data_IF_185257359233
#
_entry.id   IF_185257359233
#
_cell.length_a   1.000
_cell.length_b   1.000
_cell.length_c   1.000
_cell.angle_alpha   90.00
_cell.angle_beta   90.00
_cell.angle_gamma   90.00
#
_symmetry.space_group_name_H-M   'P 1'
#
loop_
_entity.id
_entity.type
_entity.pdbx_description
1 polymer ?
#
# COMPACT_ATOMS: atom_id res chain seq x y z
N UNK A 1 32.75 28.11 -0.34
CA UNK A 1 31.49 27.48 -0.66
C UNK A 1 31.83 27.23 -2.69
N UNK A 2 31.69 26.24 -2.29
CA UNK A 2 31.65 25.37 -3.62
C UNK A 2 30.11 25.86 -4.73
N UNK A 3 30.38 26.48 -5.86
CA UNK A 3 29.49 27.01 -6.57
C UNK A 3 28.75 26.08 -7.05
N UNK A 4 27.11 25.60 -7.52
CA UNK A 4 26.62 24.77 -8.24
C UNK A 4 27.15 25.69 -9.52
N UNK A 5 27.15 24.32 -10.75
CA UNK A 5 27.59 24.46 -11.63
C UNK A 5 26.31 24.70 -12.40
N UNK A 6 25.22 24.93 -12.10
CA UNK A 6 23.97 24.30 -12.92
C UNK A 6 22.84 25.62 -13.20
N UNK A 7 22.57 26.39 -13.37
CA UNK A 7 21.65 26.97 -13.62
C UNK A 7 20.47 26.69 -13.28
N UNK A 8 20.00 25.96 -12.14
CA UNK A 8 19.11 25.34 -11.91
C UNK A 8 18.91 24.08 -11.39
N UNK A 9 18.63 22.74 -11.30
CA UNK A 9 18.95 21.41 -10.91
C UNK A 9 19.56 20.70 -11.16
N UNK A 10 20.96 19.68 -10.95
CA UNK A 10 21.20 18.82 -12.36
C UNK A 10 20.22 17.91 -12.87
N UNK A 11 20.81 17.28 -13.62
CA UNK A 11 19.85 16.16 -14.38
C UNK A 11 18.80 15.90 -13.95
N UNK A 12 18.03 14.92 -13.78
CA UNK A 12 17.20 14.01 -13.36
C UNK A 12 17.87 12.92 -13.76
N UNK A 13 17.41 11.64 -12.51
CA UNK A 13 18.16 10.99 -12.78
C UNK A 13 16.69 9.50 -13.27
N UNK A 14 17.13 9.34 -14.23
CA UNK A 14 15.59 9.09 -14.69
C UNK A 14 15.06 7.82 -14.46
N UNK A 15 15.91 6.48 -13.80
CA UNK A 15 15.75 5.57 -13.22
C UNK A 15 15.28 5.47 -11.70
N UNK A 16 15.39 6.78 -11.23
CA UNK A 16 14.83 6.97 -9.96
C UNK A 16 13.38 7.56 -9.67
N UNK A 17 13.41 8.86 -10.54
CA UNK A 17 12.42 9.71 -11.04
C UNK A 17 11.96 10.38 -12.20
N UNK A 18 12.41 9.15 -13.05
CA UNK A 18 12.14 9.66 -14.54
C UNK A 18 10.28 9.38 -14.93
N UNK A 19 10.31 9.85 -16.03
CA UNK A 19 8.38 9.79 -16.38
C UNK A 19 7.99 8.53 -16.48
N UNK A 20 9.14 7.36 -16.82
CA UNK A 20 8.30 5.90 -16.74
C UNK A 20 7.98 5.60 -15.43
N UNK A 21 8.80 5.84 -14.31
CA UNK A 21 8.72 5.30 -13.09
C UNK A 21 7.42 6.49 -12.15
N UNK A 22 7.59 7.30 -12.45
CA UNK A 22 6.36 8.15 -11.99
C UNK A 22 4.93 7.65 -12.46
N UNK A 23 4.56 7.95 -14.21
CA UNK A 23 3.53 7.25 -14.84
C UNK A 23 3.28 6.16 -14.04
N UNK A 24 3.78 4.90 -13.59
CA UNK A 24 3.74 3.62 -13.46
C UNK A 24 3.60 3.42 -11.84
N UNK A 25 3.98 5.00 -11.03
CA UNK A 25 3.76 4.74 -9.83
C UNK A 25 1.90 5.64 -10.01
N UNK A 26 1.76 6.07 -10.55
CA UNK A 26 0.33 7.11 -10.79
C UNK A 26 -0.73 6.01 -11.02
N UNK A 27 -0.15 5.10 -11.90
CA UNK A 27 -1.26 4.48 -12.53
C UNK A 27 -1.51 3.03 -12.05
N UNK A 28 -0.78 3.02 -11.02
CA UNK A 28 -0.36 1.71 -10.20
C UNK A 28 -1.43 1.84 -9.15
N UNK A 29 -0.87 3.18 -8.48
CA UNK A 29 -1.94 3.93 -7.13
C UNK A 29 -3.22 3.97 -7.45
N UNK A 30 -3.51 4.59 -9.09
CA UNK A 30 -5.14 4.26 -9.30
C UNK A 30 -5.24 3.24 -9.38
N UNK A 31 -5.21 2.28 -10.18
CA UNK A 31 -5.97 0.95 -10.33
C UNK A 31 -5.56 0.13 -9.28
N UNK A 32 -4.77 0.65 -8.10
CA UNK A 32 -5.05 0.15 -6.76
C UNK A 32 -6.16 0.65 -6.11
N UNK A 33 -6.80 1.91 -6.41
CA UNK A 33 -8.02 2.90 -5.87
C UNK A 33 -9.22 2.19 -6.35
N UNK A 34 -8.84 1.89 -7.48
CA UNK A 34 -10.26 1.35 -8.48
C UNK A 34 -10.51 -0.31 -7.90
N UNK A 35 -9.90 -1.32 -7.86
CA UNK A 35 -9.58 -2.64 -6.62
C UNK A 35 -10.39 -2.25 -5.90
N UNK A 36 -10.03 -1.79 -5.02
CA UNK A 36 -10.18 -1.35 -3.33
C UNK A 36 -11.19 -1.02 -3.74
N UNK A 37 -12.49 -0.12 -4.44
CA UNK A 37 -13.72 0.32 -4.85
C UNK A 37 -14.19 -0.53 -4.87
N UNK A 38 -14.44 -0.89 -6.34
CA UNK A 38 -14.85 -1.94 -6.76
C UNK A 38 -15.09 -3.48 -6.71
N UNK A 39 -13.81 -4.19 -5.59
CA UNK A 39 -14.09 -5.50 -6.03
C UNK A 39 -14.10 -5.87 -4.08
N UNK A 40 -15.32 -6.46 -4.11
CA UNK A 40 -15.67 -7.10 -2.40
C UNK A 40 -14.77 -8.25 -2.45
N UNK A 41 -13.47 -8.54 -2.91
CA UNK A 41 -12.69 -9.98 -2.89
C UNK A 41 -11.53 -9.15 -2.48
N UNK A 42 -11.12 -9.94 -0.92
CA UNK A 42 -10.20 -9.35 -0.43
C UNK A 42 -8.37 -9.63 -1.21
N UNK A 43 -8.76 -11.21 -1.84
CA UNK A 43 -7.91 -11.48 -2.62
C UNK A 43 -7.01 -11.40 -3.91
N UNK A 44 -8.05 -10.09 -4.27
CA UNK A 44 -8.03 -9.21 -5.45
C UNK A 44 -7.36 -7.60 -4.91
N UNK A 45 -7.50 -7.52 -3.66
CA UNK A 45 -7.18 -6.45 -2.84
C UNK A 45 -5.67 -6.86 -2.46
N UNK A 46 -5.74 -8.01 -1.86
CA UNK A 46 -4.19 -8.28 -1.91
C UNK A 46 -3.57 -8.31 -3.43
N UNK A 47 -3.59 -9.35 -4.20
CA UNK A 47 -3.28 -8.97 -5.73
C UNK A 47 -2.44 -8.14 -6.23
N UNK A 48 -3.56 -6.92 -5.89
CA UNK A 48 -3.08 -5.46 -6.62
C UNK A 48 -2.62 -4.59 -5.66
N UNK A 49 -2.22 -4.72 -4.13
CA UNK A 49 -1.97 -4.11 -3.47
C UNK A 49 0.04 -4.90 -3.32
N UNK A 50 0.13 -6.20 -3.72
CA UNK A 50 1.47 -6.70 -3.17
C UNK A 50 2.75 -6.41 -4.37
N UNK A 51 2.16 -6.41 -5.92
CA UNK A 51 3.15 -5.78 -6.91
C UNK A 51 2.93 -4.08 -6.12
N UNK A 52 2.03 -3.43 -5.87
CA UNK A 52 2.44 -2.03 -5.57
C UNK A 52 3.47 -1.66 -4.40
N UNK A 53 3.63 -2.10 -3.49
CA UNK A 53 3.97 -2.13 -2.34
C UNK A 53 5.50 -2.82 -2.74
N UNK A 54 5.95 -3.77 -3.92
CA UNK A 54 7.00 -4.24 -4.26
C UNK A 54 7.59 -3.14 -5.18
N UNK A 55 6.95 -2.50 -6.00
CA UNK A 55 7.64 -1.23 -6.75
C UNK A 55 7.94 0.13 -5.69
N UNK A 56 7.27 -0.06 -4.54
CA UNK A 56 7.88 1.31 -3.74
C UNK A 56 8.94 0.64 -3.05
N UNK A 57 9.33 -0.78 -2.70
CA UNK A 57 10.34 -1.18 -1.92
C UNK A 57 11.51 -1.04 -2.98
N UNK A 58 11.11 -1.44 -4.23
CA UNK A 58 12.48 -1.56 -5.44
C UNK A 58 13.08 -0.42 -5.06
N UNK A 59 12.13 0.93 -5.39
CA UNK A 59 12.24 2.57 -5.36
C UNK A 59 13.08 3.01 -4.54
N UNK A 60 12.76 2.63 -3.19
CA UNK A 60 13.49 3.20 -2.03
C UNK A 60 14.56 2.82 -1.73
N UNK A 61 14.55 1.27 -1.91
CA UNK A 61 15.98 0.79 -1.77
C UNK A 61 16.89 0.89 -3.08
N UNK A 62 16.57 1.40 -4.19
CA UNK A 62 17.30 1.92 -5.43
C UNK A 62 18.03 3.05 -4.58
N UNK A 63 17.16 3.80 -4.56
CA UNK A 63 17.38 5.50 -4.06
C UNK A 63 18.37 5.37 -2.54
N UNK A 64 17.85 4.55 -1.49
CA UNK A 64 19.34 4.25 -0.71
C UNK A 64 21.08 3.90 -1.18
N UNK A 65 20.74 2.76 -2.03
CA UNK A 65 21.90 2.49 -2.61
C UNK A 65 22.49 3.30 -3.35
N UNK A 66 22.01 4.12 -4.34
CA UNK A 66 22.29 5.10 -5.13
C UNK A 66 23.06 6.09 -4.58
N UNK A 67 22.01 6.60 -3.54
CA UNK A 67 21.95 8.24 -2.61
C UNK A 67 23.60 8.16 -1.72
N UNK A 68 23.64 6.68 -1.19
CA UNK A 68 24.58 6.41 -0.11
C UNK A 68 25.70 5.66 -0.93
N UNK A 69 25.90 5.40 -1.92
CA UNK A 69 27.07 4.97 -2.29
C UNK A 69 28.60 6.21 -2.78
N UNK A 70 29.65 5.52 -2.28
CA UNK A 70 30.71 6.09 -2.44
C UNK A 70 30.49 7.27 -4.09
N UNK A 71 30.09 6.66 -4.51
CA UNK A 71 30.13 7.69 -5.74
C UNK A 71 28.47 7.73 -6.13
N UNK A 72 27.90 8.65 -5.44
CA UNK A 72 26.15 8.67 -5.55
C UNK A 72 26.00 9.20 -6.65
N UNK A 73 24.51 8.41 -7.36
CA UNK A 73 24.15 9.16 -8.08
C UNK A 73 22.88 9.63 -8.51
N UNK A 74 22.84 9.60 -7.17
CA UNK A 74 21.31 10.55 -7.60
C UNK A 74 21.51 11.99 -6.48
N UNK A 75 20.83 13.22 -7.22
CA UNK A 75 20.28 14.68 -6.25
C UNK A 75 19.87 14.14 -5.16
N UNK A 76 19.28 15.34 -4.11
CA UNK A 76 18.68 15.41 -3.03
C UNK A 76 17.30 15.58 -3.61
N UNK A 77 17.40 16.40 -5.05
CA UNK A 77 16.18 16.47 -5.47
C UNK A 77 15.43 15.38 -6.48
N UNK A 78 16.24 14.43 -6.58
CA UNK A 78 15.84 12.60 -7.03
C UNK A 78 15.04 12.25 -5.91
N UNK A 79 15.87 12.22 -4.94
CA UNK A 79 15.83 12.00 -3.62
C UNK A 79 14.41 12.50 -3.08
N UNK A 80 13.81 13.95 -3.27
CA UNK A 80 12.77 14.22 -2.95
C UNK A 80 11.66 14.17 -3.63
N UNK A 81 11.83 13.40 -4.57
CA UNK A 81 10.66 12.71 -5.39
C UNK A 81 10.49 11.29 -5.46
N UNK A 82 11.45 10.61 -4.88
CA UNK A 82 11.51 8.84 -4.46
C UNK A 82 10.39 9.10 -3.24
N UNK A 83 10.80 10.43 -2.44
CA UNK A 83 10.59 10.63 -0.92
C UNK A 83 8.77 10.58 -1.62
N UNK A 84 8.21 11.15 -2.17
CA UNK A 84 6.88 11.44 -2.54
C UNK A 84 6.15 10.44 -2.85
N UNK A 85 7.14 9.46 -3.71
CA UNK A 85 6.28 8.24 -3.90
C UNK A 85 6.00 7.50 -2.80
N UNK A 86 6.81 7.52 -1.45
CA UNK A 86 6.72 6.76 -0.79
C UNK A 86 5.47 7.08 -0.05
N UNK A 87 4.69 8.39 0.27
CA UNK A 87 3.54 8.59 0.48
C UNK A 87 2.38 8.48 -0.33
N UNK A 88 2.44 7.82 -1.27
CA UNK A 88 0.99 7.87 -2.07
C UNK A 88 0.64 5.76 -2.26
N UNK A 89 1.74 5.22 -1.72
CA UNK A 89 1.23 3.81 -1.07
C UNK A 89 0.60 3.91 0.35
N UNK A 90 1.05 5.24 1.21
CA UNK A 90 0.75 5.35 2.24
C UNK A 90 -0.87 5.54 1.96
N UNK A 91 -1.10 6.77 1.40
CA UNK A 91 -2.44 6.88 1.25
C UNK A 91 -3.15 5.82 0.74
N UNK A 92 -3.35 5.11 -0.10
CA UNK A 92 -3.94 4.33 -1.42
C UNK A 92 -4.26 3.37 -0.08
N UNK A 93 -2.81 2.57 0.72
CA UNK A 93 -3.04 1.62 1.35
C UNK A 93 -3.45 1.46 2.96
N UNK A 94 -3.24 2.88 3.37
CA UNK A 94 -3.73 2.98 5.02
C UNK A 94 -4.94 2.81 5.10
N UNK A 95 -5.81 3.74 4.28
CA UNK A 95 -7.22 3.73 3.70
C UNK A 95 -7.78 2.71 3.13
N UNK A 96 -7.22 1.91 2.40
CA UNK A 96 -7.78 0.43 1.99
C UNK A 96 -7.29 -0.45 3.66
N UNK A 97 -6.65 -0.02 4.46
CA UNK A 97 -6.26 -1.18 5.11
C UNK A 97 -6.77 -1.20 6.42
N UNK A 98 -7.23 0.52 6.70
CA UNK A 98 -8.88 0.26 7.63
C UNK A 98 -9.94 -0.47 6.98
N UNK A 99 -10.45 -0.24 5.78
CA UNK A 99 -11.09 -0.85 5.15
C UNK A 99 -11.14 -2.39 5.39
N UNK A 100 -9.89 -2.99 5.04
CA UNK A 100 -9.55 -4.91 5.29
C UNK A 100 -9.67 -4.70 6.73
N UNK A 101 -9.39 -3.98 7.46
CA UNK A 101 -9.45 -4.39 9.13
C UNK A 101 -10.85 -4.53 9.77
N UNK A 102 -11.66 -3.81 8.60
CA UNK A 102 -13.17 -3.72 9.49
C UNK A 102 -13.70 -5.15 8.78
N UNK A 103 -13.10 -5.52 7.19
CA UNK A 103 -13.93 -6.65 7.06
C UNK A 103 -13.29 -8.45 7.53
N UNK A 104 -11.40 -7.93 7.80
CA UNK A 104 -11.02 -8.74 8.68
C UNK A 104 -11.20 -9.35 10.06
N UNK A 105 -11.68 -8.08 10.95
CA UNK A 105 -12.05 -8.63 12.20
C UNK A 105 -13.01 -9.97 12.21
N UNK A 106 -13.71 -9.92 11.34
CA UNK A 106 -14.73 -11.07 11.17
C UNK A 106 -13.54 -12.18 10.99
N UNK A 107 -12.79 -12.32 9.43
CA UNK A 107 -11.80 -12.93 8.43
C UNK A 107 -10.82 -13.75 9.23
N UNK A 108 -10.54 -12.73 10.02
CA UNK A 108 -9.08 -13.23 11.11
C UNK A 108 -9.55 -13.70 12.42
N UNK A 109 -11.11 -14.03 12.82
CA UNK A 109 -11.04 -14.66 13.82
C UNK A 109 -11.22 -16.28 13.40
N UNK A 110 -11.67 -16.41 12.11
CA UNK A 110 -12.06 -17.49 11.21
C UNK A 110 -10.77 -18.02 10.41
N UNK A 111 -10.05 -17.41 9.90
CA UNK A 111 -8.75 -17.72 8.65
C UNK A 111 -7.72 -17.30 9.10
N UNK A 112 -6.83 -18.02 10.15
CA UNK A 112 -5.38 -17.97 10.33
C UNK A 112 -4.50 -18.74 9.71
N UNK A 113 -5.01 -19.14 8.33
CA UNK A 113 -3.81 -20.32 7.67
C UNK A 113 -3.61 -19.23 6.00
N UNK A 114 -4.07 -18.53 6.12
CA UNK A 114 -3.76 -17.39 4.49
C UNK A 114 -2.00 -17.05 4.87
N UNK A 115 -0.93 -17.68 4.50
CA UNK A 115 0.13 -17.43 4.35
C UNK A 115 0.48 -16.40 3.11
N UNK A 116 -0.50 -15.81 2.20
CA UNK A 116 -0.34 -14.59 1.09
C UNK A 116 -0.70 -13.45 2.18
N UNK A 117 -1.57 -13.42 3.39
CA UNK A 117 -2.01 -12.51 3.79
C UNK A 117 -0.31 -12.15 5.16
N UNK A 118 0.31 -12.74 5.26
CA UNK A 118 1.69 -12.96 6.05
C UNK A 118 2.05 -12.60 5.41
N UNK A 119 2.78 -12.83 4.17
CA UNK A 119 3.54 -12.20 2.73
C UNK A 119 3.47 -10.51 2.45
N UNK A 120 1.84 -10.50 2.35
CA UNK A 120 1.89 -8.82 2.31
C UNK A 120 2.29 -8.15 3.24
N UNK A 121 1.50 -8.52 4.69
CA UNK A 121 1.85 -7.82 5.90
C UNK A 121 3.24 -7.66 6.18
N UNK A 122 4.45 -8.66 5.68
CA UNK A 122 5.64 -8.22 5.76
C UNK A 122 5.91 -7.59 4.80
N UNK A 123 5.70 -7.89 3.81
CA UNK A 123 6.21 -6.79 2.90
C UNK A 123 5.41 -5.29 2.57
N UNK A 124 4.07 -4.75 3.43
CA UNK A 124 4.08 -3.71 4.23
C UNK A 124 4.95 -3.14 5.03
N UNK A 125 5.26 -3.86 6.02
CA UNK A 125 6.04 -3.71 7.42
C UNK A 125 7.65 -3.39 6.63
N UNK A 126 7.68 -4.00 5.87
CA UNK A 126 9.53 -3.87 5.28
C UNK A 126 9.40 -2.14 4.43
N UNK A 127 8.60 -2.23 3.67
CA UNK A 127 7.93 -0.85 3.03
C UNK A 127 7.92 0.19 4.11
N UNK A 128 7.29 0.25 4.82
CA UNK A 128 7.15 1.41 5.96
C UNK A 128 8.38 1.30 6.27
N UNK A 129 9.63 0.24 7.38
CA UNK A 129 10.17 0.46 7.46
C UNK A 129 11.46 1.36 6.75
N UNK A 130 11.52 0.67 5.04
CA UNK A 130 12.30 1.68 4.39
C UNK A 130 11.80 2.91 4.13
N UNK A 131 10.70 3.51 4.21
CA UNK A 131 10.28 5.20 4.19
C UNK A 131 10.60 5.34 5.53
N UNK A 132 10.53 5.09 6.58
CA UNK A 132 10.76 5.95 7.39
C UNK A 132 12.23 6.12 7.62
N UNK A 133 12.90 4.88 7.52
CA UNK A 133 14.60 4.80 7.02
C UNK A 133 15.29 5.79 6.30
N UNK A 134 14.73 5.77 4.77
CA UNK A 134 14.64 6.38 3.71
C UNK A 134 14.74 8.17 4.18
N UNK A 135 13.56 8.48 4.84
CA UNK A 135 13.68 10.14 4.99
C UNK A 135 14.28 10.40 6.04
N UNK A 136 14.52 9.49 7.14
CA UNK A 136 15.51 10.16 7.90
C UNK A 136 16.85 10.02 7.88
N UNK A 137 17.37 9.47 6.73
CA UNK A 137 18.93 9.30 5.94
C UNK A 137 18.45 10.26 5.14
N UNK A 138 17.91 10.25 4.23
CA UNK A 138 18.23 11.60 3.37
C UNK A 138 17.80 13.00 3.81
N UNK A 139 17.35 13.15 4.72
CA UNK A 139 16.92 15.08 5.46
C UNK A 139 18.01 14.17 7.14
N UNK A 140 18.71 14.08 7.54
CA UNK A 140 19.43 14.08 8.57
C UNK A 140 20.39 15.17 8.29
N UNK A 141 21.09 14.95 6.47
CA UNK A 141 21.52 16.16 6.17
C UNK A 141 21.77 17.01 4.69
N UNK A 142 20.41 16.96 4.86
CA UNK A 142 20.30 17.37 3.31
C UNK A 142 21.68 18.46 2.61
N UNK A 143 22.55 18.75 3.11
CA UNK A 143 23.24 19.92 2.52
C UNK A 143 24.54 18.95 2.04
N UNK A 144 24.58 17.74 2.52
CA UNK A 144 25.92 16.72 2.06
C UNK A 144 25.33 15.60 1.73
N UNK A 145 23.94 15.34 1.00
CA UNK A 145 23.17 14.22 0.34
C UNK A 145 23.98 14.43 -1.27
N UNK A 146 24.15 12.95 -1.75
CA UNK A 146 23.95 13.00 -3.49
C UNK A 146 25.44 13.51 -4.00
N UNK A 147 25.11 13.43 -5.65
CA UNK A 147 26.04 13.62 -6.13
C UNK A 147 26.83 14.85 -6.34
N UNK A 148 25.76 16.10 -5.78
CA UNK A 148 26.09 17.88 -6.41
C UNK A 148 25.47 18.24 -5.22
N UNK A 149 26.32 17.78 -4.17
CA UNK A 149 26.04 18.18 -2.60
C UNK A 149 25.67 20.33 -2.71
N UNK A 150 26.40 20.31 -3.48
CA UNK A 150 27.00 22.21 -3.85
C UNK A 150 25.46 22.75 -4.43
N UNK A 151 24.64 21.94 -4.96
CA UNK A 151 23.43 22.41 -5.74
C UNK A 151 21.94 21.83 -4.84
N UNK A 152 22.22 21.30 -3.72
CA UNK A 152 21.30 20.82 -2.80
C UNK A 152 20.08 22.72 -2.09
N UNK A 153 20.84 23.52 -2.11
CA UNK A 153 20.36 24.75 -1.31
C UNK A 153 19.39 25.30 -2.69
N UNK A 154 19.48 24.68 -3.85
CA UNK A 154 18.56 25.11 -5.01
C UNK A 154 17.29 24.43 -5.44
N UNK A 155 17.56 22.96 -4.29
CA UNK A 155 16.13 22.02 -4.37
C UNK A 155 15.19 22.58 -3.67
N UNK A 156 14.04 22.58 -4.53
CA UNK A 156 12.65 22.77 -3.79
C UNK A 156 11.89 21.96 -4.03
N UNK A 157 10.50 21.94 -3.49
CA UNK A 157 9.87 20.98 -3.04
C UNK A 157 8.45 22.02 -3.25
N UNK A 158 6.94 21.33 -3.89
CA UNK A 158 6.33 22.21 -3.78
C UNK A 158 5.17 21.37 -2.67
N UNK A 159 4.79 21.88 -1.70
CA UNK A 159 3.70 21.99 -0.94
C UNK A 159 2.84 22.51 -0.01
N UNK A 160 1.76 22.97 -0.71
CA UNK A 160 1.18 24.21 -0.19
C UNK A 160 2.00 25.48 -1.18
N UNK A 161 3.17 25.60 -1.64
CA UNK A 161 3.62 26.32 -1.79
C UNK A 161 4.91 25.92 -2.55
N UNK A 162 5.63 26.97 -2.73
CA UNK A 162 7.47 26.05 -3.38
C UNK A 162 8.34 26.91 -2.53
N UNK A 163 8.88 25.87 -1.77
CA UNK A 163 9.92 26.07 -0.50
C UNK A 163 11.21 25.70 -0.59
N UNK A 164 12.03 25.94 0.07
CA UNK A 164 13.38 24.92 0.03
C UNK A 164 13.61 23.92 0.81
N UNK A 165 14.15 22.44 0.07
CA UNK A 165 14.04 21.63 1.11
C UNK A 165 15.46 21.22 2.06
N UNK A 166 16.23 22.55 2.04
CA UNK A 166 17.12 22.25 3.27
C UNK A 166 16.19 23.35 4.31
N UNK A 167 14.97 24.04 4.22
CA UNK A 167 14.36 24.98 4.96
C UNK A 167 14.04 24.50 6.48
N UNK A 168 14.50 24.35 7.72
CA UNK A 168 14.50 24.55 8.86
C UNK A 168 12.83 23.92 9.03
N UNK A 169 11.88 24.37 8.91
CA UNK A 169 10.20 24.05 8.85
C UNK A 169 10.04 22.44 8.22
N UNK A 170 10.40 22.45 6.90
CA UNK A 170 10.65 20.70 6.43
C UNK A 170 11.07 19.63 6.82
N UNK A 171 12.85 20.35 7.12
CA UNK A 171 13.58 19.31 8.06
C UNK A 171 12.88 18.63 8.98
N UNK A 172 12.40 19.55 9.81
CA UNK A 172 11.51 19.45 11.35
C UNK A 172 10.23 18.42 11.15
N UNK A 173 9.89 18.41 9.81
CA UNK A 173 8.33 18.51 9.27
C UNK A 173 8.68 16.73 8.73
N UNK A 174 9.69 16.52 8.00
CA UNK A 174 10.04 15.57 7.37
C UNK A 174 10.53 14.24 8.32
N UNK A 175 11.61 14.89 9.39
CA UNK A 175 12.04 14.01 10.47
C UNK A 175 11.21 13.54 11.20
N UNK A 176 9.73 14.13 11.89
CA UNK A 176 8.85 14.14 12.60
C UNK A 176 7.77 13.18 12.43
N UNK A 177 7.52 13.14 10.73
CA UNK A 177 7.45 12.16 9.94
C UNK A 177 7.99 10.46 9.64
N UNK A 178 9.13 10.76 10.03
CA UNK A 178 10.02 9.59 9.53
C UNK A 178 9.75 9.00 11.42
N UNK A 179 10.04 10.12 12.85
CA UNK A 179 9.74 9.07 13.60
C UNK A 179 8.36 8.67 13.83
N UNK A 180 7.39 9.12 13.59
CA UNK A 180 6.03 9.20 13.63
C UNK A 180 5.70 7.71 13.06
N UNK A 181 6.08 7.60 11.51
CA UNK A 181 6.09 6.56 10.70
C UNK A 181 6.38 5.33 12.06
N UNK A 182 7.98 5.47 12.07
CA UNK A 182 8.66 3.97 12.70
C UNK A 182 8.12 4.11 14.28
N UNK A 183 7.56 4.67 14.85
CA UNK A 183 6.43 4.65 15.88
C UNK A 183 5.38 3.72 15.87
N UNK A 184 4.60 4.17 14.37
CA UNK A 184 3.30 3.30 14.14
C UNK A 184 3.35 2.32 13.65
N UNK A 185 4.64 1.99 12.94
CA UNK A 185 5.02 0.90 12.21
C UNK A 185 5.58 -0.49 12.98
N UNK A 186 6.11 0.24 13.74
CA UNK A 186 7.11 -0.61 15.06
C UNK A 186 6.24 -1.65 15.94
N UNK A 187 5.00 -1.34 16.43
CA UNK A 187 4.41 -2.79 16.70
C UNK A 187 3.92 -3.78 15.56
N UNK A 188 3.59 -2.89 13.86
CA UNK A 188 3.47 -3.96 13.34
C UNK A 188 4.16 -5.10 12.75
N UNK A 189 5.51 -4.24 12.76
CA UNK A 189 6.84 -5.44 12.32
C UNK A 189 7.03 -6.45 13.59
N UNK A 190 6.81 -6.04 14.91
CA UNK A 190 6.78 -7.12 16.36
C UNK A 190 5.76 -8.14 16.24
N UNK A 191 4.48 -7.69 15.53
CA UNK A 191 3.40 -8.37 15.15
C UNK A 191 3.73 -9.16 14.18
N UNK A 192 4.39 -8.86 12.98
CA UNK A 192 4.90 -9.80 11.58
C UNK A 192 6.00 -10.76 12.61
N UNK A 193 6.69 -10.64 13.05
CA UNK A 193 7.88 -11.46 13.86
C UNK A 193 6.92 -12.18 14.50
N UNK A 194 6.74 -11.77 15.50
CA UNK A 194 6.17 -12.58 16.44
C UNK A 194 4.60 -13.70 15.97
N UNK A 195 4.63 -13.51 15.17
CA UNK A 195 3.58 -14.36 14.13
C UNK A 195 3.95 -15.22 12.98
N UNK A 196 4.95 -15.04 12.16
CA UNK A 196 5.90 -15.62 11.36
C UNK A 196 7.01 -16.72 12.65
N UNK A 197 7.23 -16.11 13.35
CA UNK A 197 7.83 -17.15 14.71
C UNK A 197 6.72 -18.02 15.63
N UNK A 198 5.32 -17.42 15.73
CA UNK A 198 4.63 -18.75 16.20
C UNK A 198 4.19 -19.27 15.27
N UNK A 199 4.43 -19.35 13.95
CA UNK A 199 4.06 -19.90 12.70
C UNK A 199 4.92 -21.41 12.80
N UNK A 200 6.39 -20.99 12.81
CA UNK A 200 7.12 -21.87 12.52
C UNK A 200 7.68 -22.80 13.35
N UNK A 201 7.08 -22.43 14.74
CA UNK A 201 6.41 -23.30 16.24
C UNK A 201 5.66 -23.68 15.91
N UNK A 202 4.76 -23.85 15.31
CA UNK A 202 3.47 -24.70 14.76
C UNK A 202 3.61 -25.92 13.99
N UNK A 203 3.86 -27.18 14.78
CA UNK A 203 4.45 -28.37 14.24
C UNK A 203 3.37 -28.66 12.96
N UNK A 204 4.47 -29.00 12.09
CA UNK A 204 3.96 -29.72 11.05
C UNK A 204 2.87 -30.58 11.61
N UNK A 205 1.56 -31.22 10.86
CA UNK A 205 1.05 -32.19 11.33
C UNK A 205 1.83 -33.32 11.02
N UNK A 206 1.88 -34.45 11.97
CA UNK A 206 2.99 -35.03 12.10
C UNK A 206 2.28 -36.71 11.65
N UNK A 207 1.06 -36.68 11.28
CA UNK A 207 0.02 -37.43 10.93
C UNK A 207 -0.42 -37.33 9.55
N UNK A 208 -1.26 -37.96 8.83
CA UNK A 208 -1.79 -37.95 7.54
C UNK A 208 -3.39 -37.48 8.03
N UNK A 209 -3.73 -38.47 9.28
CA UNK A 209 -5.12 -38.03 9.96
C UNK A 209 -4.75 -36.77 10.57
N UNK A 210 -4.21 -36.24 11.58
CA UNK A 210 -4.22 -34.36 11.54
C UNK A 210 -4.23 -33.72 10.46
N UNK A 211 -3.66 -34.04 9.40
CA UNK A 211 -3.76 -33.32 8.24
C UNK A 211 -5.20 -32.98 7.60
N UNK A 212 -5.54 -34.30 7.46
CA UNK A 212 -6.87 -34.83 6.76
C UNK A 212 -8.10 -33.75 7.86
N UNK A 213 -8.20 -33.69 8.94
CA UNK A 213 -8.87 -33.03 10.06
C UNK A 213 -8.51 -31.66 9.96
N UNK A 214 -7.26 -31.33 9.79
CA UNK A 214 -7.44 -30.06 9.57
C UNK A 214 -7.99 -29.20 8.13
N UNK A 215 -7.41 -30.14 7.30
CA UNK A 215 -8.53 -29.78 5.73
C UNK A 215 -9.92 -29.84 6.01
N UNK A 216 -10.41 -30.78 6.63
CA UNK A 216 -11.92 -30.33 6.66
C UNK A 216 -12.55 -29.28 7.79
N UNK A 217 -11.21 -28.67 8.46
CA UNK A 217 -12.20 -27.93 9.40
C UNK A 217 -11.49 -26.42 8.81
N UNK A 218 -10.76 -26.82 7.78
CA UNK A 218 -10.39 -25.59 6.80
C UNK A 218 -11.68 -25.48 5.51
N UNK A 219 -11.96 -26.58 4.93
CA UNK A 219 -13.42 -26.28 4.05
C UNK A 219 -14.60 -26.01 4.85
N UNK A 220 -14.78 -26.32 5.89
CA UNK A 220 -16.05 -25.87 6.74
C UNK A 220 -15.79 -24.88 7.07
N UNK A 221 -14.80 -24.11 7.32
CA UNK A 221 -14.51 -22.61 8.34
C UNK A 221 -14.33 -21.84 6.75
N UNK A 222 -14.08 -22.25 5.47
CA UNK A 222 -14.43 -21.21 4.19
C UNK A 222 -15.77 -21.26 3.45
N UNK A 223 -16.24 -22.51 3.99
CA UNK A 223 -17.87 -22.52 3.64
C UNK A 223 -18.20 -21.30 4.70
N UNK A 224 -18.13 -21.49 6.00
CA UNK A 224 -19.18 -20.51 7.13
C UNK A 224 -18.88 -18.92 6.33
N UNK A 225 -17.27 -18.87 5.84
CA UNK A 225 -16.91 -17.21 5.57
C UNK A 225 -17.59 -17.38 4.40
N UNK A 226 -17.70 -18.15 3.56
CA UNK A 226 -18.66 -17.96 2.18
C UNK A 226 -19.61 -17.33 2.50
N UNK A 227 -20.41 -17.76 3.33
CA UNK A 227 -22.01 -17.93 3.68
C UNK A 227 -22.13 -16.51 4.58
N UNK A 228 -21.05 -16.44 5.35
CA UNK A 228 -20.63 -14.83 6.46
C UNK A 228 -20.18 -13.89 5.48
N UNK A 229 -20.35 -13.71 4.16
CA UNK A 229 -19.66 -12.71 3.60
C UNK A 229 -20.35 -11.07 4.34
N UNK A 230 -19.18 -10.46 4.38
CA UNK A 230 -20.35 -9.39 5.22
C UNK A 230 -20.52 -8.38 4.43
N UNK A 231 -22.29 -7.61 4.79
CA UNK A 231 -22.69 -7.27 4.03
C UNK A 231 -21.95 -6.05 3.42
N UNK A 232 -21.66 -5.77 2.13
CA UNK A 232 -20.43 -5.01 1.98
C UNK A 232 -21.34 -3.49 1.72
N UNK A 233 -21.33 -2.38 2.19
CA UNK A 233 -21.30 -0.93 2.74
C UNK A 233 -20.98 -0.58 1.42
N UNK A 234 -21.46 -0.86 0.02
CA UNK A 234 -21.22 -0.37 -1.56
C UNK A 234 -20.75 1.28 -1.05
N UNK A 235 -21.69 1.99 -0.36
CA UNK A 235 -21.85 3.25 -0.85
C UNK A 235 -20.74 4.07 0.36
N UNK A 236 -20.41 3.32 1.60
CA UNK A 236 -19.05 3.58 2.02
C UNK A 236 -18.16 3.33 1.38
N UNK A 237 -17.74 2.34 0.72
CA UNK A 237 -16.54 2.06 -0.13
C UNK A 237 -16.33 3.04 -1.50
N UNK A 238 -17.51 3.33 -2.14
CA UNK A 238 -17.71 4.35 -3.29
C UNK A 238 -17.17 5.54 -2.91
N UNK A 239 -17.79 6.22 -1.14
CA UNK A 239 -17.27 7.59 -0.97
C UNK A 239 -16.02 7.22 -0.86
N UNK A 240 -15.43 6.20 0.13
CA UNK A 240 -14.05 6.29 0.47
C UNK A 240 -12.89 6.33 -0.74
N UNK A 241 -13.56 5.62 -1.40
CA UNK A 241 -12.47 5.56 -3.47
C UNK A 241 -12.82 6.41 -3.79
N UNK A 242 -13.70 7.82 -4.01
CA UNK A 242 -13.89 8.98 -4.57
C UNK A 242 -13.36 9.83 -3.42
N UNK A 243 -13.00 9.70 -2.05
CA UNK A 243 -12.12 10.41 -1.40
C UNK A 243 -10.13 10.47 -1.55
N UNK A 244 -10.26 8.66 -1.72
CA UNK A 244 -8.88 8.42 -2.13
C UNK A 244 -7.97 9.07 -3.52
N UNK A 245 -9.41 8.99 -4.73
CA UNK A 245 -9.01 9.49 -5.64
C UNK A 245 -8.81 11.10 -5.80
N UNK A 246 -9.63 11.67 -4.98
CA UNK A 246 -8.98 13.19 -4.73
C UNK A 246 -7.55 13.39 -4.23
N UNK A 247 -7.93 12.63 -3.23
CA UNK A 247 -6.02 13.08 -2.53
C UNK A 247 -5.07 12.46 -3.22
N UNK A 248 -5.29 11.45 -4.01
CA UNK A 248 -4.36 11.08 -4.97
C UNK A 248 -3.85 11.70 -6.49
N UNK A 249 -4.96 12.74 -6.97
CA UNK A 249 -4.49 13.68 -7.99
C UNK A 249 -4.02 14.71 -7.06
N UNK A 250 -4.40 15.55 -6.45
CA UNK A 250 -3.48 16.69 -5.74
C UNK A 250 -2.12 15.89 -4.88
N UNK A 251 -2.12 14.95 -4.52
CA UNK A 251 -0.83 14.48 -4.36
C UNK A 251 0.08 14.51 -5.74
N UNK A 252 -0.54 13.55 -6.46
CA UNK A 252 -0.03 13.86 -7.97
C UNK A 252 0.28 15.35 -8.13
N UNK A 253 -0.28 16.40 -8.22
CA UNK A 253 -0.36 17.22 -8.86
C UNK A 253 0.91 17.82 -7.73
N UNK A 254 1.15 17.99 -6.32
CA UNK A 254 2.57 17.98 -5.80
C UNK A 254 4.11 17.51 -5.93
N UNK A 255 3.84 16.88 -7.00
CA UNK A 255 4.75 15.84 -7.24
C UNK A 255 5.69 16.17 -8.69
N UNK A 256 4.36 16.31 -9.28
CA UNK A 256 4.99 17.29 -11.03
C UNK A 256 4.90 18.43 -10.80
N UNK A 257 4.73 18.82 -9.65
CA UNK A 257 4.95 20.88 -9.53
C UNK A 257 6.29 20.92 -9.02
N UNK A 258 6.43 19.57 -8.12
CA UNK A 258 7.88 19.48 -7.38
C UNK A 258 9.04 19.44 -8.47
N UNK A 259 8.65 18.56 -9.47
CA UNK A 259 9.56 17.89 -10.63
C UNK A 259 9.80 19.26 -11.26
N UNK A 260 8.60 19.82 -12.02
CA UNK A 260 8.55 21.34 -12.51
C UNK A 260 9.41 22.53 -11.99
N UNK A 261 9.21 22.69 -10.75
CA UNK A 261 10.27 23.83 -9.93
C UNK A 261 10.98 23.81 -9.54
N UNK A 262 11.83 22.06 -10.31
CA UNK A 262 13.28 22.50 -9.57
C UNK A 262 14.16 22.79 -10.95
N UNK A 263 13.59 22.67 -12.26
CA UNK A 263 14.17 22.64 -13.40
C UNK A 263 15.25 22.28 -13.87
N UNK A 264 14.81 21.16 -14.04
CA UNK A 264 16.21 20.06 -13.79
C UNK A 264 16.81 20.40 -14.92
N UNK A 265 18.25 20.38 -15.27
CA UNK A 265 19.00 20.65 -16.91
C UNK A 265 18.67 18.81 -17.69
N UNK A 266 18.92 19.18 -18.56
CA UNK A 266 18.74 18.60 -19.86
C UNK A 266 19.87 17.26 -19.38
N UNK A 267 19.33 16.05 -19.45
CA UNK A 267 20.02 14.81 -19.48
C UNK A 267 20.65 14.95 -20.91
N UNK A 268 22.10 14.48 -21.13
CA UNK A 268 22.76 14.11 -22.16
C UNK A 268 22.12 12.37 -22.57
N UNK A 269 21.59 11.80 -22.08
CA UNK A 269 21.26 10.63 -22.66
C UNK A 269 19.85 10.37 -23.01
N UNK A 270 19.46 9.10 -23.72
CA UNK A 270 17.86 9.00 -24.05
C UNK A 270 17.41 9.06 -22.74
N UNK A 271 15.89 9.82 -23.05
CA UNK A 271 14.92 9.96 -21.87
C UNK A 271 14.37 9.10 -21.72
N UNK A 272 14.08 7.48 -22.54
CA UNK A 272 14.04 6.11 -22.14
C UNK A 272 15.21 5.09 -22.16
N UNK A 273 14.93 4.25 -21.04
CA UNK A 273 16.57 4.10 -20.35
C UNK A 273 15.60 2.46 -19.47
N UNK A 274 16.29 1.13 -19.37
CA UNK A 274 15.32 0.41 -19.20
C UNK A 274 15.07 0.61 -17.93
N UNK A 275 15.25 1.54 -16.98
CA UNK A 275 14.76 1.51 -15.40
C UNK A 275 13.76 2.23 -15.78
N UNK A 276 12.83 2.74 -17.00
CA UNK A 276 12.00 3.31 -16.83
C UNK A 276 10.90 2.77 -17.58
N UNK A 277 11.24 1.86 -18.11
CA UNK A 277 10.45 1.27 -18.95
C UNK A 277 9.76 -0.24 -18.34
N UNK A 278 11.11 -1.02 -18.17
CA UNK A 278 10.32 -1.90 -16.92
C UNK A 278 9.28 -1.37 -15.80
N UNK A 279 9.11 -0.81 -15.00
CA UNK A 279 7.98 -0.56 -14.51
C UNK A 279 6.46 -0.40 -14.81
N UNK A 280 6.48 0.60 -16.63
CA UNK A 280 5.42 0.33 -17.16
C UNK A 280 4.91 -1.26 -17.27
N UNK A 281 6.06 -2.08 -18.14
CA UNK A 281 5.51 -3.38 -18.22
C UNK A 281 5.10 -4.53 -17.15
N UNK A 282 5.37 -3.67 -15.82
CA UNK A 282 5.15 -4.42 -14.34
C UNK A 282 3.45 -4.17 -14.17
N UNK A 283 2.84 -3.02 -14.93
CA UNK A 283 1.85 -2.53 -14.29
C UNK A 283 0.93 -4.14 -15.33
N UNK A 284 1.46 -4.77 -16.01
CA UNK A 284 0.62 -5.41 -16.85
C UNK A 284 -0.67 -6.26 -15.95
N UNK A 285 -0.16 -7.21 -15.19
CA UNK A 285 -0.71 -8.21 -13.90
C UNK A 285 -1.72 -6.93 -13.06
N UNK A 286 -1.19 -5.55 -12.66
CA UNK A 286 -2.25 -4.64 -12.16
C UNK A 286 -3.25 -4.25 -12.73
N UNK A 287 -3.48 -4.30 -14.29
CA UNK A 287 -4.02 -4.01 -14.97
C UNK A 287 -5.09 -5.28 -15.42
N UNK A 288 -4.54 -6.45 -15.60
CA UNK A 288 -5.74 -7.81 -15.30
C UNK A 288 -6.54 -7.53 -14.50
N UNK A 289 -6.08 -7.30 -13.36
CA UNK A 289 -6.66 -7.88 -12.28
C UNK A 289 -7.77 -6.45 -11.94
N UNK A 290 -7.34 -5.84 -12.20
CA UNK A 290 -8.51 -4.19 -11.88
C UNK A 290 -9.57 -4.42 -13.38
N UNK A 291 -9.17 -4.69 -14.41
CA UNK A 291 -9.72 -5.34 -15.70
C UNK A 291 -11.07 -6.37 -15.06
N UNK A 292 -10.40 -7.29 -14.62
CA UNK A 292 -11.05 -8.28 -14.23
C UNK A 292 -12.55 -8.01 -13.05
N UNK A 293 -11.99 -7.18 -12.13
CA UNK A 293 -12.65 -6.50 -11.22
C UNK A 293 -13.45 -5.57 -11.47
N UNK A 294 -13.22 -4.79 -12.55
CA UNK A 294 -14.53 -3.98 -13.49
C UNK A 294 -15.42 -4.57 -13.95
N UNK A 295 -15.17 -5.67 -14.61
CA UNK A 295 -15.84 -6.47 -15.31
C UNK A 295 -16.83 -6.89 -14.53
N UNK A 296 -16.44 -8.21 -13.49
CA UNK A 296 -17.39 -8.60 -12.49
C UNK A 296 -18.50 -7.44 -12.06
N UNK A 297 -17.62 -6.26 -11.25
CA UNK A 297 -18.15 -5.20 -10.84
C UNK A 297 -19.49 -4.63 -11.49
N UNK A 298 -19.25 -4.55 -13.15
CA UNK A 298 -20.56 -4.09 -13.78
C UNK A 298 -21.70 -5.52 -14.16
N UNK A 299 -20.72 -6.61 -14.58
CA UNK A 299 -21.72 -7.48 -14.42
C UNK A 299 -22.87 -7.73 -13.27
N UNK A 300 -22.07 -8.03 -12.14
CA UNK A 300 -23.04 -7.98 -10.91
C UNK A 300 -23.94 -6.78 -10.65
N UNK A 301 -23.82 -5.73 -11.39
CA UNK A 301 -24.68 -4.47 -11.41
C UNK A 301 -26.39 -4.59 -11.06
N UNK A 302 -26.90 -5.17 -11.72
CA UNK A 302 -28.28 -5.98 -11.41
C UNK A 302 -28.86 -6.26 -10.40
N UNK A 303 -27.81 -7.66 -9.79
CA UNK A 303 -27.98 -8.15 -8.45
C UNK A 303 -27.86 -7.23 -7.43
N UNK A 304 -26.71 -6.42 -7.02
CA UNK A 304 -26.68 -5.46 -6.23
C UNK A 304 -28.16 -4.31 -6.41
N UNK A 305 -28.66 -3.81 -7.50
CA UNK A 305 -29.89 -2.94 -6.91
C UNK A 305 -30.85 -3.72 -6.56
N UNK A 306 -31.29 -4.99 -7.30
CA UNK A 306 -32.33 -5.78 -6.29
C UNK A 306 -32.09 -5.99 -4.99
N UNK A 307 -31.01 -6.24 -4.72
CA UNK A 307 -30.58 -5.91 -3.12
C UNK A 307 -30.78 -4.65 -2.20
N UNK A 308 -30.42 -3.92 -2.77
CA UNK A 308 -30.50 -2.50 -2.29
C UNK A 308 -32.11 -2.19 -2.25
N UNK A 309 -33.10 -2.63 -3.52
CA UNK A 309 -34.14 -2.49 -3.54
C UNK A 309 -35.09 -3.43 -1.99
N UNK A 310 -34.58 -4.70 -1.87
CA UNK A 310 -34.92 -5.69 -0.78
C UNK A 310 -35.33 -5.67 0.63
N UNK A 311 -33.85 -5.15 0.79
CA UNK A 311 -33.51 -4.19 2.11
C UNK A 311 -33.96 -2.87 2.44
N UNK A 312 -34.71 -2.49 1.47
CA UNK A 312 -35.48 -0.99 1.49
C UNK A 312 -36.85 -1.20 2.29
N UNK A 313 -37.14 -2.22 1.40
CA UNK A 313 -38.45 -2.70 1.95
C UNK A 313 -38.97 -3.63 2.99
N UNK A 314 -38.19 -4.56 3.36
CA UNK A 314 -37.68 -5.43 4.75
C UNK A 314 -37.88 -4.66 5.97
N UNK A 315 -37.20 -3.11 5.56
CA UNK A 315 -37.21 -1.97 7.11
C UNK A 315 -36.10 -2.73 7.62
N UNK A 316 -35.41 -3.58 7.75
CA UNK A 316 -34.51 -4.66 8.12
C UNK A 316 -32.98 -3.79 8.42
N UNK A 317 -33.00 -2.82 9.28
CA UNK A 317 -31.44 -2.45 10.10
C UNK A 317 -31.35 -3.72 11.35
N UNK A 318 -31.23 -5.28 10.69
CA UNK A 318 -31.02 -6.04 11.69
C UNK A 318 -29.49 -5.45 11.92
N UNK A 319 -29.97 -5.16 13.16
CA UNK A 319 -27.95 -4.52 13.66
C UNK A 319 -27.24 -6.22 13.57
N UNK A 320 -26.22 -5.67 13.49
CA UNK A 320 -24.88 -6.08 13.87
C UNK A 320 -25.07 -7.71 15.42
N UNK A 321 -25.70 -6.88 16.02
CA UNK A 321 -26.76 -7.36 17.48
C UNK A 321 -27.03 -8.55 17.63
N UNK A 322 -28.10 -8.47 16.37
CA UNK A 322 -28.89 -9.85 16.33
C UNK A 322 -28.22 -10.98 16.04
N UNK A 323 -27.54 -10.48 14.87
CA UNK A 323 -26.48 -11.81 14.23
C UNK A 323 -25.70 -11.99 15.68
N UNK A 324 -24.94 -11.27 16.46
CA UNK A 324 -24.21 -11.97 17.70
C UNK A 324 -24.95 -12.63 18.70
N UNK A 325 -26.32 -12.17 18.58
CA UNK A 325 -27.29 -12.84 19.99
C UNK A 325 -27.39 -14.03 19.50
N UNK A 326 -27.63 -14.45 18.06
CA UNK A 326 -28.19 -15.91 17.40
C UNK A 326 -26.94 -17.21 17.29
N UNK A 327 -25.78 -15.85 17.30
CA UNK A 327 -24.34 -16.86 17.66
C UNK A 327 -24.03 -17.37 19.35
N UNK A 328 -23.81 -16.43 19.83
CA UNK A 328 -23.94 -16.19 21.21
C UNK A 328 -24.78 -16.67 22.16
N UNK A 329 -26.09 -16.83 21.62
CA UNK A 329 -27.22 -17.76 22.14
C UNK A 329 -27.31 -19.18 22.24
N UNK A 330 -26.64 -20.10 21.75
CA UNK A 330 -27.00 -21.39 21.55
C UNK A 330 -25.54 -22.32 21.81
N UNK A 331 -24.92 -22.33 23.30
CA UNK A 331 -24.70 -23.04 23.45
C UNK A 331 -24.86 -24.64 24.13
N UNK A 332 -25.99 -24.51 23.95
CA UNK A 332 -26.71 -26.18 24.82
C UNK A 332 -27.22 -27.21 24.08
N UNK A 333 -27.19 -27.30 23.24
CA UNK A 333 -28.18 -28.26 22.27
C UNK A 333 -26.88 -29.29 21.72
N UNK A 334 -25.48 -29.31 21.99
CA UNK A 334 -25.00 -30.31 21.84
C UNK A 334 -24.95 -31.62 23.10
N UNK A 335 -26.72 -31.88 22.88
CA UNK A 335 -26.52 -33.36 23.60
C UNK A 335 -25.62 -34.70 23.58
N UNK A 336 -26.00 -35.27 24.68
CA UNK A 336 -24.78 -36.87 24.57
C UNK A 336 -24.50 -37.30 23.52
N UNK A 337 -23.49 -37.24 22.48
CA UNK A 337 -23.43 -38.45 21.41
C UNK A 337 -23.67 -39.76 21.74
N UNK A 338 -24.88 -40.80 22.04
CA UNK A 338 -24.90 -41.83 22.40
C UNK A 338 -24.11 -42.98 21.62
N UNK A 339 -23.05 -43.57 21.83
CA UNK A 339 -21.99 -44.32 21.76
C UNK A 339 -22.82 -45.44 21.25
N UNK A 340 -23.02 -46.05 20.25
CA UNK A 340 -23.51 -47.48 20.00
C UNK A 340 -22.28 -48.50 19.27
#
# INVERSE_FOLDING_TARGET
MSICTFNGSPPLNGDIAGIGVRLSTYIQAFLAVVVITVSPSVGDIHSQAFPYVIMNIAVMASALVLGFSSKSQITLQDATIAWFFTIIPLIVLHLAGMKLRHRNKLSNAINTSDWDLIGTLVAMSIMYTLSAGFTLAVFRHPDKFGRNPECNGAARLFFFGTHKVAHGWFLGMAIFYGILLAIVFLPMIIKSILLVWMLSQMRKPSNDEERAEAERQRKHIEKLVEETQPETDFKADYTWGVIVSILLVIWITFTELTVAKNHFAPSDGSPWQFGQIFPLFLLAIPLFITSRAVANFVRDGPKRKAEIIENKKSGQRAGLLETLDKIIGDPEQTGPVEEK
#
